data_IF_289873943588
#
_entry.id   IF_289873943588
#
_cell.length_a   1.000
_cell.length_b   1.000
_cell.length_c   1.000
_cell.angle_alpha   90.00
_cell.angle_beta   90.00
_cell.angle_gamma   90.00
#
_symmetry.space_group_name_H-M   'P 1'
#
loop_
_entity.id
_entity.type
_entity.pdbx_description
1 polymer ?
#
# COMPACT_ATOMS: atom_id res chain seq x y z
N UNK A 1 -35.47 -32.50 0.71
CA UNK A 1 -34.48 -32.29 0.01
C UNK A 1 -34.10 -31.12 1.01
N UNK A 2 -32.87 -30.78 1.69
CA UNK A 2 -32.70 -29.57 2.53
C UNK A 2 -31.93 -28.71 0.99
N UNK A 3 -32.51 -27.44 1.38
CA UNK A 3 -31.76 -26.34 0.35
C UNK A 3 -30.79 -26.13 0.98
N UNK A 4 -28.98 -26.23 0.25
CA UNK A 4 -28.30 -25.46 1.30
C UNK A 4 -28.10 -23.98 0.88
N UNK A 5 -28.00 -23.37 2.34
CA UNK A 5 -27.78 -21.80 2.19
C UNK A 5 -27.11 -20.86 1.49
N UNK A 6 -27.68 -20.32 0.92
CA UNK A 6 -27.57 -19.22 -0.41
C UNK A 6 -26.77 -18.26 0.34
N UNK A 7 -25.32 -18.32 0.43
CA UNK A 7 -24.30 -17.08 0.50
C UNK A 7 -24.64 -15.67 -0.63
N UNK A 8 -24.28 -14.89 0.19
CA UNK A 8 -24.44 -13.53 -0.80
C UNK A 8 -22.80 -12.48 -0.40
N UNK A 9 -22.28 -12.24 -1.23
CA UNK A 9 -20.60 -11.69 -0.94
C UNK A 9 -20.80 -9.99 -1.31
N UNK A 10 -20.76 -8.97 -0.45
CA UNK A 10 -20.80 -7.85 -1.01
C UNK A 10 -19.43 -7.28 -0.58
N UNK A 11 -18.54 -6.83 -1.96
CA UNK A 11 -17.28 -6.47 -2.23
C UNK A 11 -17.91 -5.06 -2.74
N UNK A 12 -17.15 -4.31 -1.25
CA UNK A 12 -16.60 -3.04 -1.21
C UNK A 12 -15.26 -3.07 -3.08
N UNK A 13 -15.13 -1.91 -3.77
CA UNK A 13 -14.77 -1.89 -4.57
C UNK A 13 -13.12 -1.58 -3.81
N UNK A 14 -12.12 -1.98 -4.46
CA UNK A 14 -10.62 -1.36 -3.43
C UNK A 14 -10.63 0.14 -3.28
N UNK A 15 -11.36 0.60 -4.17
CA UNK A 15 -10.98 2.42 -4.03
C UNK A 15 -12.32 3.22 -3.15
N UNK A 16 -13.26 2.23 -3.05
CA UNK A 16 -14.70 2.84 -2.12
C UNK A 16 -14.76 3.41 -1.28
N UNK A 17 -14.50 4.82 -1.22
CA UNK A 17 -14.06 5.70 -0.23
C UNK A 17 -15.72 5.65 0.55
N UNK A 18 -16.07 4.64 1.29
CA UNK A 18 -17.41 4.96 2.72
C UNK A 18 -16.39 5.44 3.46
N UNK A 19 -16.67 6.14 4.17
CA UNK A 19 -16.29 7.26 4.93
C UNK A 19 -17.27 6.57 5.89
N UNK A 20 -16.80 7.15 7.57
CA UNK A 20 -17.45 6.69 8.99
C UNK A 20 -19.02 6.41 8.83
N UNK A 21 -19.73 5.83 8.69
CA UNK A 21 -21.05 5.30 8.94
C UNK A 21 -21.98 4.29 9.18
N UNK A 22 -23.21 4.23 9.71
CA UNK A 22 -23.72 2.94 9.38
C UNK A 22 -24.65 3.07 8.18
N UNK A 23 -24.26 2.01 7.01
CA UNK A 23 -24.64 1.95 5.67
C UNK A 23 -25.53 0.63 5.88
N UNK A 24 -27.05 1.40 5.45
CA UNK A 24 -28.16 0.59 5.29
C UNK A 24 -27.87 -0.17 3.92
N UNK A 25 -27.81 -1.29 4.07
CA UNK A 25 -27.94 -2.44 2.63
C UNK A 25 -29.07 -2.71 2.34
N UNK A 26 -29.49 -2.63 1.35
CA UNK A 26 -31.61 -2.29 1.00
C UNK A 26 -31.79 -3.90 -0.02
N UNK A 27 -31.49 -5.08 0.46
CA UNK A 27 -31.71 -5.60 -0.79
C UNK A 27 -33.17 -5.84 -1.20
N UNK A 28 -33.64 -5.72 -2.46
CA UNK A 28 -34.18 -6.12 -3.34
C UNK A 28 -34.48 -6.97 -3.92
N UNK A 29 -35.95 -8.25 -3.01
CA UNK A 29 -35.88 -9.14 -3.24
C UNK A 29 -35.96 -9.59 -4.93
N UNK A 30 -36.17 -8.59 -5.61
CA UNK A 30 -36.51 -8.85 -6.98
C UNK A 30 -35.49 -9.44 -8.03
N UNK A 31 -34.55 -9.45 -7.44
CA UNK A 31 -33.11 -10.41 -7.69
C UNK A 31 -33.27 -11.91 -8.17
N UNK A 32 -34.09 -12.34 -7.01
CA UNK A 32 -34.27 -13.56 -7.00
C UNK A 32 -35.55 -14.08 -7.34
N UNK A 33 -35.39 -13.83 -8.99
CA UNK A 33 -36.13 -14.62 -10.14
C UNK A 33 -37.19 -16.09 -10.07
N UNK A 34 -38.03 -15.67 -9.75
CA UNK A 34 -38.61 -17.09 -9.82
C UNK A 34 -39.29 -17.97 -8.56
N UNK A 35 -39.69 -17.28 -7.31
CA UNK A 35 -40.47 -17.68 -6.50
C UNK A 35 -41.64 -17.31 -6.14
N UNK A 36 -42.56 -17.28 -7.05
CA UNK A 36 -43.91 -17.27 -7.00
C UNK A 36 -44.77 -17.29 -5.71
N UNK A 37 -44.97 -16.47 -5.09
CA UNK A 37 -46.01 -16.53 -3.88
C UNK A 37 -45.17 -15.82 -2.68
N UNK A 38 -44.16 -15.34 -2.46
CA UNK A 38 -43.45 -15.12 -0.79
C UNK A 38 -43.94 -13.35 -1.22
N UNK A 39 -44.07 -12.92 0.16
CA UNK A 39 -44.10 -11.55 0.34
C UNK A 39 -42.96 -10.87 0.00
N UNK A 40 -43.46 -9.89 -0.60
CA UNK A 40 -41.76 -8.68 -1.01
C UNK A 40 -41.58 -8.35 0.62
N UNK A 41 -41.21 -9.12 1.56
CA UNK A 41 -40.11 -8.92 2.64
C UNK A 41 -38.72 -8.35 2.50
N UNK A 42 -38.55 -7.25 2.21
CA UNK A 42 -37.37 -6.24 1.94
C UNK A 42 -36.62 -6.74 3.52
N UNK A 43 -35.79 -7.13 3.17
CA UNK A 43 -34.25 -7.56 4.27
C UNK A 43 -33.29 -6.35 4.12
N UNK A 44 -33.87 -5.31 5.31
CA UNK A 44 -32.76 -4.39 5.94
C UNK A 44 -31.48 -4.81 6.62
N UNK A 45 -30.62 -4.70 6.45
CA UNK A 45 -29.25 -5.05 7.82
C UNK A 45 -28.18 -4.08 7.36
N UNK A 46 -27.95 -3.30 8.21
CA UNK A 46 -27.16 -2.28 8.37
C UNK A 46 -25.53 -3.21 8.77
N UNK A 47 -24.70 -2.56 8.63
CA UNK A 47 -23.35 -2.91 9.12
C UNK A 47 -22.86 -1.27 9.00
N UNK A 48 -21.85 -1.12 10.17
CA UNK A 48 -20.89 -0.54 10.65
C UNK A 48 -19.76 -0.61 10.16
N UNK A 49 -19.18 0.64 9.07
CA UNK A 49 -17.78 0.34 9.34
C UNK A 49 -17.15 1.39 10.29
N UNK A 50 -16.61 0.68 11.17
CA UNK A 50 -15.74 1.32 12.21
C UNK A 50 -14.37 1.42 11.57
N UNK A 51 -14.28 2.74 10.99
CA UNK A 51 -12.46 3.24 10.68
C UNK A 51 -12.14 3.88 11.83
N UNK A 52 -12.86 3.75 13.45
CA UNK A 52 -12.10 4.30 14.38
C UNK A 52 -11.24 3.20 15.02
N UNK A 53 -10.74 1.85 14.33
CA UNK A 53 -9.75 1.28 14.54
C UNK A 53 -8.11 1.61 14.20
N UNK A 54 -8.82 3.02 13.41
CA UNK A 54 -7.34 3.65 12.46
C UNK A 54 -7.51 5.08 13.68
N UNK A 55 -8.11 5.53 13.88
CA UNK A 55 -7.85 6.47 14.87
C UNK A 55 -7.31 6.09 15.77
N UNK A 56 -5.90 6.64 15.80
CA UNK A 56 -4.69 6.38 16.32
C UNK A 56 -4.39 7.49 17.67
N UNK A 57 -5.25 8.56 17.23
CA UNK A 57 -5.09 10.02 18.20
C UNK A 57 -6.43 9.88 19.35
N UNK A 58 -7.03 9.07 18.28
CA UNK A 58 -8.44 10.11 18.98
C UNK A 58 -9.03 11.16 18.94
N UNK A 59 -8.78 11.78 17.88
CA UNK A 59 -9.23 13.06 17.18
C UNK A 59 -10.69 13.05 16.69
N UNK A 60 -10.80 12.03 16.03
CA UNK A 60 -12.08 11.62 15.30
C UNK A 60 -11.77 11.88 13.61
N UNK A 61 -10.76 12.45 13.03
CA UNK A 61 -10.57 12.23 11.99
C UNK A 61 -9.31 10.68 11.79
N UNK A 62 -9.47 10.32 10.23
CA UNK A 62 -8.29 9.34 10.17
C UNK A 62 -7.38 9.81 8.69
N UNK A 63 -6.34 10.78 9.66
CA UNK A 63 -5.15 11.38 8.64
C UNK A 63 -3.92 10.89 8.83
N UNK A 64 -2.95 11.80 8.74
CA UNK A 64 -1.56 11.85 9.20
C UNK A 64 -0.97 11.68 10.35
N UNK A 65 -1.16 12.33 10.92
CA UNK A 65 -1.58 12.27 12.44
C UNK A 65 -1.61 10.69 12.86
N UNK A 66 -3.01 10.06 12.44
CA UNK A 66 -2.46 8.88 12.96
C UNK A 66 -1.99 8.00 12.62
N UNK A 67 -1.64 8.01 11.33
CA UNK A 67 -0.40 7.09 10.80
C UNK A 67 0.94 7.05 11.72
N UNK A 68 1.08 8.41 12.34
CA UNK A 68 2.76 8.99 12.60
C UNK A 68 2.24 8.38 14.38
N UNK A 69 1.30 8.33 14.56
CA UNK A 69 0.50 7.43 15.74
C UNK A 69 0.55 5.96 16.01
N UNK A 70 0.28 5.34 14.64
CA UNK A 70 0.52 4.11 14.71
C UNK A 70 2.22 3.60 14.28
N UNK A 71 2.78 4.35 13.79
CA UNK A 71 4.27 4.42 13.22
C UNK A 71 5.05 4.02 15.12
N UNK A 72 4.36 5.38 15.95
CA UNK A 72 5.20 5.40 17.37
C UNK A 72 4.47 4.47 18.37
N UNK A 73 3.51 3.90 18.29
CA UNK A 73 2.83 2.49 18.58
C UNK A 73 3.23 1.38 18.00
N UNK A 74 4.14 1.32 16.74
CA UNK A 74 4.45 -0.18 16.40
C UNK A 74 5.72 -0.11 17.43
N UNK A 75 6.44 0.94 17.27
CA UNK A 75 8.08 0.69 17.81
C UNK A 75 7.56 0.35 19.26
N UNK A 76 6.87 0.72 19.79
CA UNK A 76 6.54 0.04 21.53
C UNK A 76 5.99 -1.13 22.37
N UNK A 77 5.03 -1.72 20.83
CA UNK A 77 4.09 -2.58 21.09
C UNK A 77 3.93 -3.37 20.07
N UNK A 78 4.33 -3.91 19.12
CA UNK A 78 4.90 -4.56 17.90
C UNK A 78 3.65 -5.86 18.22
N UNK A 79 3.22 -6.13 19.02
CA UNK A 79 2.10 -7.83 19.01
C UNK A 79 0.84 -7.36 18.95
N UNK A 80 0.42 -6.11 19.74
CA UNK A 80 -0.95 -5.61 19.10
C UNK A 80 -1.48 -5.30 17.98
N UNK A 81 -0.40 -4.64 16.89
CA UNK A 81 -0.81 -4.58 15.77
C UNK A 81 -0.78 -5.44 14.73
N UNK A 82 -1.01 -7.01 14.89
CA UNK A 82 -1.12 -7.99 14.21
C UNK A 82 -2.67 -7.98 13.43
N UNK A 83 -2.49 -6.92 12.01
CA UNK A 83 -3.92 -6.77 11.41
C UNK A 83 -4.41 -8.14 10.93
N UNK A 84 -3.37 -8.82 10.08
CA UNK A 84 -4.11 -9.82 9.15
C UNK A 84 -4.10 -11.32 10.30
N UNK A 85 -4.00 -11.02 11.34
CA UNK A 85 -4.42 -12.33 12.22
C UNK A 85 -3.38 -13.48 12.38
N UNK A 86 -2.35 -13.54 11.32
CA UNK A 86 -1.78 -14.86 11.01
C UNK A 86 -0.48 -15.16 12.20
N UNK A 87 -0.58 -14.44 13.28
CA UNK A 87 -0.23 -14.67 14.75
C UNK A 87 1.14 -14.03 14.85
N UNK A 88 1.72 -13.57 13.58
CA UNK A 88 3.35 -12.61 12.95
C UNK A 88 2.61 -11.28 13.45
N UNK A 89 3.82 -10.79 13.45
CA UNK A 89 3.92 -8.96 13.25
C UNK A 89 4.89 -8.97 12.76
N UNK A 90 4.86 -8.31 10.85
CA UNK A 90 5.57 -8.49 9.78
C UNK A 90 5.69 -7.00 9.24
N UNK A 91 6.02 -7.27 8.04
CA UNK A 91 5.78 -6.28 6.99
C UNK A 91 4.73 -6.76 6.61
N UNK A 92 3.90 -7.49 6.47
CA UNK A 92 2.63 -8.00 5.83
C UNK A 92 1.35 -7.14 6.43
N UNK A 93 1.44 -7.13 7.80
CA UNK A 93 0.57 -6.09 8.87
C UNK A 93 0.55 -5.04 8.64
N UNK A 94 1.92 -4.51 8.44
CA UNK A 94 1.75 -2.43 8.00
C UNK A 94 1.81 -2.49 6.58
N UNK A 95 1.86 -3.44 5.26
CA UNK A 95 1.09 -3.11 4.26
C UNK A 95 -0.10 -3.09 4.33
N UNK A 96 -0.89 -3.87 4.70
CA UNK A 96 -2.43 -4.03 5.17
C UNK A 96 -2.54 -2.92 5.61
N UNK A 97 -2.75 -2.19 6.68
CA UNK A 97 -2.83 -1.08 7.50
C UNK A 97 -2.48 -0.17 6.55
N UNK A 98 -1.63 -0.01 5.65
CA UNK A 98 -1.89 1.10 4.67
C UNK A 98 -2.64 1.31 3.59
N UNK A 99 -2.67 0.13 2.90
CA UNK A 99 -3.64 -0.29 1.94
C UNK A 99 -5.46 -0.25 2.38
N UNK A 100 -5.53 -0.67 3.19
CA UNK A 100 -7.04 -0.76 3.99
C UNK A 100 -7.66 -0.10 4.66
N UNK A 101 -5.98 0.85 5.43
CA UNK A 101 -7.42 1.82 5.98
C UNK A 101 -6.46 3.06 5.81
N UNK A 102 -5.26 3.43 5.43
CA UNK A 102 -5.04 4.68 5.06
C UNK A 102 -5.32 4.74 3.85
N UNK A 103 -5.66 3.59 2.77
CA UNK A 103 -5.36 3.79 1.16
C UNK A 103 -4.36 4.31 0.28
N UNK A 104 -3.53 4.50 1.22
CA UNK A 104 -1.64 5.38 0.84
C UNK A 104 -0.60 3.95 0.94
N UNK A 105 0.13 4.51 -0.13
CA UNK A 105 1.58 3.18 -0.63
C UNK A 105 2.55 3.69 0.21
N UNK A 106 3.24 3.26 0.66
CA UNK A 106 4.84 3.38 0.99
C UNK A 106 5.83 4.37 0.04
N UNK A 107 6.33 5.62 0.29
CA UNK A 107 6.73 6.93 -0.90
C UNK A 107 6.03 7.90 -0.20
N UNK A 108 4.10 7.53 -0.68
CA UNK A 108 3.47 8.88 -0.48
C UNK A 108 3.46 9.67 0.49
N UNK A 109 4.50 10.67 0.52
CA UNK A 109 4.65 11.41 1.85
C UNK A 109 3.87 12.16 2.65
N UNK A 110 2.50 12.59 1.26
CA UNK A 110 1.63 13.61 1.58
C UNK A 110 0.11 13.42 1.53
N UNK A 111 0.17 11.67 1.71
CA UNK A 111 -1.38 10.91 1.70
C UNK A 111 -2.14 11.78 -0.12
N UNK A 112 -1.55 11.90 -1.39
CA UNK A 112 -2.22 11.97 -2.34
C UNK A 112 -2.56 10.90 -2.85
N UNK A 113 -2.07 9.78 -2.92
CA UNK A 113 -2.62 8.26 -3.17
C UNK A 113 -1.13 8.16 -4.23
N UNK A 114 -0.42 9.00 -4.73
CA UNK A 114 0.72 8.76 -5.70
C UNK A 114 1.99 9.13 -5.21
N UNK A 115 2.81 8.03 -4.87
CA UNK A 115 4.33 8.09 -4.86
C UNK A 115 5.19 9.41 -6.18
N UNK A 116 5.09 9.98 -5.88
CA UNK A 116 5.93 10.52 -7.37
C UNK A 116 7.55 11.86 -6.56
N UNK A 117 7.99 12.60 -7.75
CA UNK A 117 8.78 13.69 -7.21
C UNK A 117 8.52 14.35 -6.31
N UNK A 118 7.15 15.17 -6.49
CA UNK A 118 6.54 16.21 -4.89
C UNK A 118 7.01 15.48 -3.78
N UNK A 119 6.90 13.90 -3.13
CA UNK A 119 6.84 13.61 -2.26
C UNK A 119 8.54 13.30 -1.69
N UNK A 120 9.16 13.07 -3.05
CA UNK A 120 10.52 12.93 -2.94
C UNK A 120 10.97 14.53 -2.24
N UNK A 121 11.01 15.28 -2.92
CA UNK A 121 11.04 16.89 -2.62
C UNK A 121 10.86 17.38 -1.13
N UNK A 122 9.20 17.12 -0.87
CA UNK A 122 9.09 17.14 0.51
C UNK A 122 9.75 16.64 1.59
N UNK A 123 10.23 15.06 1.19
CA UNK A 123 11.01 14.07 2.50
C UNK A 123 12.51 14.90 2.38
N UNK A 124 13.10 15.47 0.98
CA UNK A 124 14.52 15.52 1.43
C UNK A 124 14.19 17.71 2.08
N UNK A 125 13.48 17.95 2.22
CA UNK A 125 12.90 19.51 2.19
C UNK A 125 12.90 18.94 4.00
N UNK A 126 12.15 18.10 4.38
CA UNK A 126 12.51 17.69 5.77
C UNK A 126 13.65 17.41 6.29
N UNK A 127 14.70 17.19 5.25
CA UNK A 127 16.12 17.11 5.99
C UNK A 127 16.84 16.19 7.06
N UNK A 128 15.58 15.28 7.32
CA UNK A 128 16.02 13.81 8.39
C UNK A 128 16.66 12.84 7.36
N UNK A 129 16.91 12.97 6.21
CA UNK A 129 17.44 11.50 5.60
C UNK A 129 19.21 11.36 6.34
N UNK A 130 19.71 9.97 6.30
CA UNK A 130 21.12 9.53 7.01
C UNK A 130 21.70 10.57 8.47
N UNK A 131 20.54 11.17 8.65
CA UNK A 131 21.26 12.49 10.11
C UNK A 131 21.24 11.75 11.12
N UNK A 132 20.33 9.97 11.35
CA UNK A 132 20.61 9.55 12.39
C UNK A 132 19.84 10.20 13.56
N UNK A 133 18.74 11.18 13.11
CA UNK A 133 17.55 11.54 13.65
C UNK A 133 16.55 10.54 14.15
N UNK A 134 16.13 10.16 14.98
CA UNK A 134 15.16 8.88 15.97
C UNK A 134 13.66 9.67 15.99
N UNK A 135 13.32 10.75 15.18
CA UNK A 135 11.98 11.31 15.95
C UNK A 135 11.25 11.69 13.78
N UNK A 136 11.97 11.11 13.81
CA UNK A 136 11.16 11.17 12.05
C UNK A 136 9.97 10.58 11.88
N UNK A 137 9.22 11.42 11.10
CA UNK A 137 7.60 11.40 11.07
C UNK A 137 7.47 10.31 9.61
N UNK A 138 6.40 9.78 9.23
CA UNK A 138 5.59 9.49 8.04
C UNK A 138 6.28 10.42 6.59
N UNK A 139 5.97 11.90 6.42
CA UNK A 139 5.98 12.81 6.18
C UNK A 139 7.90 13.51 5.89
N UNK A 140 8.25 12.64 6.76
CA UNK A 140 9.92 13.24 6.69
C UNK A 140 10.31 12.05 6.10
N UNK A 141 9.51 10.58 5.80
CA UNK A 141 10.19 9.68 5.20
C UNK A 141 10.72 8.27 5.90
N UNK A 142 10.17 8.45 7.01
CA UNK A 142 10.25 6.88 7.71
C UNK A 142 8.83 5.96 7.76
N UNK A 143 9.57 5.12 6.27
CA UNK A 143 8.07 4.51 5.91
C UNK A 143 8.71 2.74 6.28
N UNK A 144 9.34 2.56 7.15
CA UNK A 144 9.43 1.50 7.93
C UNK A 144 9.37 1.21 8.94
N UNK A 145 8.59 2.88 9.76
CA UNK A 145 8.45 3.54 10.98
C UNK A 145 9.42 2.69 12.06
N UNK A 146 10.48 2.63 11.54
CA UNK A 146 11.83 2.68 12.69
C UNK A 146 12.34 3.90 13.28
N UNK A 147 11.52 4.79 12.97
CA UNK A 147 11.57 6.56 13.62
C UNK A 147 13.03 7.29 12.83
N UNK A 148 13.53 6.65 12.01
CA UNK A 148 14.98 7.00 11.08
C UNK A 148 14.37 7.04 9.81
N UNK A 149 15.14 8.34 8.82
CA UNK A 149 14.71 8.39 7.32
C UNK A 149 16.25 8.00 6.79
N UNK A 150 16.24 6.63 6.62
CA UNK A 150 17.33 6.12 6.19
C UNK A 150 17.37 5.27 4.56
N UNK A 151 18.27 4.94 3.56
CA UNK A 151 18.17 4.31 2.73
C UNK A 151 17.84 3.25 2.69
N UNK A 152 17.38 2.74 4.33
CA UNK A 152 16.36 1.46 4.10
C UNK A 152 14.98 1.44 4.05
N UNK A 153 14.41 2.77 4.08
CA UNK A 153 13.01 3.40 3.63
C UNK A 153 12.65 3.59 2.11
N UNK A 154 13.75 4.26 1.45
CA UNK A 154 13.70 4.09 0.13
C UNK A 154 13.64 2.70 -0.78
N UNK A 155 14.66 1.67 -0.01
CA UNK A 155 14.63 0.27 -0.28
C UNK A 155 13.19 -0.02 -0.19
N UNK A 156 12.78 0.36 0.66
CA UNK A 156 11.14 -0.67 0.76
C UNK A 156 10.45 0.17 0.03
N UNK A 157 9.98 1.25 -0.14
CA UNK A 157 9.39 2.24 -1.49
C UNK A 157 9.49 1.18 -2.72
N UNK A 158 10.95 1.15 -2.99
CA UNK A 158 11.48 0.57 -4.23
C UNK A 158 10.97 -0.94 -4.46
N UNK A 159 10.86 -1.51 -3.36
CA UNK A 159 10.14 -2.77 -3.36
C UNK A 159 8.68 -2.95 -3.53
N UNK A 160 8.05 -1.84 -2.85
CA UNK A 160 6.42 -1.85 -3.14
C UNK A 160 5.98 -1.43 -4.74
N UNK A 161 7.31 -1.34 -5.46
CA UNK A 161 6.95 -0.59 -6.86
C UNK A 161 5.68 0.46 -7.19
N UNK A 162 5.56 1.56 -6.20
CA UNK A 162 4.83 2.21 -5.99
C UNK A 162 5.16 3.55 -6.83
N UNK A 163 6.45 3.68 -7.43
CA UNK A 163 6.79 5.26 -8.13
C UNK A 163 5.98 5.35 -9.34
N UNK A 164 5.13 6.45 -8.95
CA UNK A 164 4.87 6.99 -10.32
C UNK A 164 5.81 8.16 -10.95
N UNK A 165 6.57 8.03 -11.73
CA UNK A 165 6.80 9.11 -12.60
C UNK A 165 5.76 9.90 -12.98
N UNK A 166 5.32 11.14 -12.78
CA UNK A 166 4.50 12.07 -12.77
C UNK A 166 5.19 12.63 -14.46
N UNK A 167 5.99 12.35 -15.21
CA UNK A 167 6.48 12.67 -16.47
C UNK A 167 4.79 13.40 -17.01
N UNK A 168 5.15 14.77 -16.79
CA UNK A 168 3.70 15.27 -17.91
C UNK A 168 4.28 15.17 -19.58
N UNK A 169 4.37 13.65 -19.43
CA UNK A 169 4.01 13.18 -20.73
C UNK A 169 2.96 14.23 -22.06
N UNK A 170 1.91 13.96 -21.39
CA UNK A 170 0.93 14.75 -21.66
C UNK A 170 1.35 16.16 -22.42
N UNK A 171 2.00 17.01 -21.57
CA UNK A 171 2.42 18.33 -21.09
C UNK A 171 3.83 18.35 -22.06
N UNK A 172 4.85 17.46 -22.34
CA UNK A 172 5.71 17.74 -23.24
C UNK A 172 4.89 17.17 -24.44
N UNK A 173 3.88 16.23 -25.09
CA UNK A 173 3.75 16.01 -25.96
C UNK A 173 2.95 17.53 -26.88
N UNK A 174 2.12 17.86 -26.10
CA UNK A 174 1.35 19.24 -26.20
C UNK A 174 2.16 20.34 -26.76
N UNK A 175 3.50 20.24 -25.89
CA UNK A 175 3.95 21.78 -26.24
C UNK A 175 5.18 21.62 -27.81
N UNK A 176 5.56 20.13 -27.74
CA UNK A 176 6.54 19.81 -29.02
C UNK A 176 5.76 19.38 -30.13
N UNK A 177 4.71 19.01 -30.48
CA UNK A 177 4.11 18.99 -31.66
C UNK A 177 3.59 19.95 -32.07
N UNK A 178 3.48 21.26 -31.90
CA UNK A 178 2.93 22.59 -32.42
C UNK A 178 3.78 23.17 -32.71
N UNK A 179 5.37 22.95 -32.18
CA UNK A 179 6.38 24.10 -32.53
C UNK A 179 7.52 22.87 -33.83
N UNK A 180 7.14 22.01 -33.61
CA UNK A 180 7.58 21.00 -34.93
C UNK A 180 7.16 20.83 -36.34
N UNK A 181 5.81 21.07 -36.36
CA UNK A 181 5.08 21.20 -37.56
C UNK A 181 5.32 22.49 -38.25
N UNK A 182 5.23 23.46 -37.61
CA UNK A 182 5.24 24.71 -37.74
C UNK A 182 6.35 25.36 -38.46
N UNK A 183 7.46 24.42 -37.90
CA UNK A 183 8.75 24.52 -38.55
C UNK A 183 9.40 23.46 -39.84
N UNK A 184 8.25 22.41 -40.17
CA UNK A 184 8.63 21.27 -41.16
C UNK A 184 8.52 22.31 -42.15
N UNK A 185 8.17 23.19 -43.09
CA UNK A 185 7.64 24.12 -43.71
C UNK A 185 10.02 23.95 -44.51
N UNK A 186 9.93 23.32 -45.62
CA UNK A 186 11.21 23.23 -45.88
C UNK A 186 12.55 23.04 -45.63
N UNK A 187 13.14 21.90 -45.28
CA UNK A 187 14.30 21.95 -45.30
C UNK A 187 14.63 20.10 -45.65
N UNK A 188 14.77 20.34 -47.19
CA UNK A 188 15.13 18.99 -47.61
C UNK A 188 16.71 18.26 -47.13
N UNK A 189 16.50 17.65 -46.01
CA UNK A 189 17.70 17.07 -45.13
C UNK A 189 17.76 16.11 -46.01
N UNK A 190 19.50 16.61 -46.70
CA UNK A 190 20.04 15.40 -47.47
C UNK A 190 20.59 14.79 -46.46
N UNK A 191 20.50 13.22 -46.13
CA UNK A 191 20.78 12.77 -45.30
C UNK A 191 22.09 12.00 -45.71
N UNK A 192 23.44 12.31 -45.85
CA UNK A 192 24.58 11.89 -46.45
C UNK A 192 24.61 10.46 -45.71
N UNK A 193 25.05 9.26 -46.28
CA UNK A 193 24.62 8.35 -45.27
C UNK A 193 26.41 8.16 -45.01
N UNK A 194 26.62 7.77 -43.48
CA UNK A 194 27.73 7.80 -42.30
C UNK A 194 28.98 7.22 -43.18
N UNK A 195 29.98 6.97 -42.97
CA UNK A 195 31.24 6.42 -43.60
C UNK A 195 31.13 5.48 -42.43
N UNK A 196 31.58 4.06 -43.53
CA UNK A 196 31.53 3.29 -42.95
C UNK A 196 32.50 2.50 -41.81
N UNK A 197 31.79 2.14 -40.69
CA UNK A 197 31.85 1.75 -39.44
C UNK A 197 33.17 0.84 -39.49
N UNK A 198 34.54 0.97 -39.11
CA UNK A 198 34.99 -0.19 -39.01
C UNK A 198 35.02 -0.39 -37.84
N UNK A 199 34.63 -2.32 -37.37
CA UNK A 199 34.47 -2.95 -36.65
C UNK A 199 35.91 -3.44 -35.51
N UNK A 200 35.98 -2.65 -35.11
CA UNK A 200 37.69 -3.48 -34.08
C UNK A 200 37.33 -4.51 -33.05
N UNK A 201 38.21 -5.75 -33.02
CA UNK A 201 37.57 -6.40 -32.50
C UNK A 201 38.14 -6.43 -30.91
N UNK A 202 37.11 -6.86 -30.14
CA UNK A 202 37.86 -6.93 -28.38
C UNK A 202 38.51 -7.71 -28.18
N UNK A 203 39.83 -7.28 -27.86
CA UNK A 203 41.00 -8.04 -26.76
C UNK A 203 40.25 -7.99 -25.36
N UNK A 204 39.78 -9.22 -24.93
CA UNK A 204 39.50 -9.76 -24.08
C UNK A 204 40.75 -9.17 -22.58
N UNK A 205 40.48 -8.79 -21.78
CA UNK A 205 41.39 -8.49 -20.29
C UNK A 205 40.44 -9.06 -18.92
N UNK A 206 40.69 -10.25 -19.00
CA UNK A 206 40.21 -10.64 -17.72
C UNK A 206 41.55 -10.99 -16.52
N UNK A 207 41.13 -9.91 -16.07
CA UNK A 207 42.08 -9.56 -14.71
C UNK A 207 41.60 -10.26 -13.66
N UNK A 208 41.79 -11.04 -12.88
CA UNK A 208 41.44 -11.70 -11.42
C UNK A 208 41.35 -10.41 -10.62
N UNK A 209 40.49 -10.36 -9.58
CA UNK A 209 40.64 -9.84 -8.51
C UNK A 209 40.35 -11.09 -7.59
N UNK A 210 41.07 -11.31 -6.44
CA UNK A 210 41.11 -12.58 -5.36
C UNK A 210 40.53 -11.76 -4.51
N UNK A 211 39.08 -12.09 -3.74
CA UNK A 211 38.56 -12.12 -2.51
C UNK A 211 38.97 -13.26 -1.84
N UNK A 212 40.27 -13.32 -0.97
CA UNK A 212 40.03 -13.91 0.78
C UNK A 212 39.77 -13.02 1.74
N UNK A 213 39.24 -13.24 2.28
CA UNK A 213 38.82 -13.39 3.84
C UNK A 213 37.31 -12.97 3.98
N UNK A 214 36.58 -14.11 3.94
CA UNK A 214 35.65 -14.60 5.13
C UNK A 214 35.55 -15.56 5.74
N UNK A 215 36.30 -15.24 7.15
CA UNK A 215 36.26 -16.46 8.42
C UNK A 215 34.34 -16.76 9.03
N UNK A 216 34.47 -17.81 8.92
CA UNK A 216 32.48 -18.11 9.89
C UNK A 216 32.54 -17.68 11.54
N UNK A 217 31.40 -17.69 11.51
CA UNK A 217 30.57 -17.87 12.73
C UNK A 217 30.89 -18.24 13.88
N UNK A 218 30.48 -17.45 15.38
CA UNK A 218 30.03 -18.30 16.28
C UNK A 218 29.66 -17.01 16.91
N UNK A 219 28.47 -17.06 17.36
CA UNK A 219 27.86 -18.02 18.87
C UNK A 219 26.66 -17.85 18.91
N UNK A 220 25.68 -19.28 19.37
CA UNK A 220 24.35 -18.78 19.87
C UNK A 220 24.18 -18.76 21.35
N UNK A 221 22.95 -18.23 21.59
CA UNK A 221 22.52 -18.47 22.77
C UNK A 221 20.89 -18.68 22.80
N UNK A 222 20.40 -19.51 23.61
CA UNK A 222 18.94 -19.63 23.34
C UNK A 222 18.14 -18.58 24.34
N UNK A 223 16.87 -18.18 24.01
CA UNK A 223 15.66 -17.65 24.42
C UNK A 223 14.83 -18.25 24.77
N UNK A 224 14.11 -18.13 25.99
CA UNK A 224 13.13 -18.63 26.82
C UNK A 224 11.87 -18.53 26.29
N UNK A 225 10.76 -19.38 25.95
CA UNK A 225 9.53 -19.71 26.02
C UNK A 225 8.90 -18.94 26.84
N UNK A 226 8.17 -18.07 26.37
CA UNK A 226 6.81 -17.38 27.58
C UNK A 226 5.96 -17.14 26.83
N UNK A 227 4.91 -18.47 26.54
CA UNK A 227 3.51 -17.86 26.15
C UNK A 227 2.41 -17.10 26.95
N UNK A 228 2.50 -16.13 26.73
CA UNK A 228 1.72 -15.45 27.87
C UNK A 228 0.17 -15.38 26.20
N UNK A 229 -1.01 -16.46 26.67
CA UNK A 229 -2.26 -16.11 25.88
C UNK A 229 -2.88 -15.78 26.81
N UNK A 230 -3.38 -14.31 26.53
CA UNK A 230 -4.56 -13.38 27.02
C UNK A 230 -5.24 -13.36 25.61
N UNK A 231 -6.50 -14.12 26.06
CA UNK A 231 -7.71 -14.18 24.92
C UNK A 231 -8.22 -12.77 25.22
N UNK A 232 -7.70 -12.03 24.11
CA UNK A 232 -8.80 -10.85 24.03
C UNK A 232 -10.16 -11.59 22.79
N UNK A 233 -11.06 -11.59 22.98
CA UNK A 233 -12.47 -11.69 21.75
C UNK A 233 -12.05 -10.37 21.29
N UNK A 234 -11.93 -10.95 19.97
CA UNK A 234 -11.67 -10.10 19.10
C UNK A 234 -12.72 -10.10 17.45
N UNK A 235 -13.37 -8.45 17.52
CA UNK A 235 -14.07 -8.41 16.61
C UNK A 235 -13.29 -7.95 15.18
N UNK A 236 -13.79 -9.01 14.61
CA UNK A 236 -13.53 -8.79 12.96
C UNK A 236 -14.33 -8.88 12.04
N UNK A 237 -14.77 -7.89 11.22
CA UNK A 237 -15.69 -7.47 10.52
C UNK A 237 -16.50 -8.45 9.19
N UNK A 238 -16.27 -10.20 9.13
CA UNK A 238 -16.50 -10.75 7.93
C UNK A 238 -17.95 -10.45 8.42
N UNK A 239 -18.66 -10.01 7.65
CA UNK A 239 -20.25 -10.20 7.70
C UNK A 239 -20.61 -11.51 7.10
N UNK A 240 -20.32 -12.34 7.48
CA UNK A 240 -20.49 -14.07 6.93
C UNK A 240 -22.38 -13.99 7.51
N UNK A 241 -23.38 -13.66 6.26
CA UNK A 241 -24.37 -14.23 6.57
C UNK A 241 -25.02 -15.74 6.40
N UNK A 242 -24.92 -16.13 7.60
CA UNK A 242 -25.28 -17.52 7.65
C UNK A 242 -27.24 -17.28 7.81
N UNK A 243 -27.78 -17.56 6.56
CA UNK A 243 -29.43 -17.48 6.59
C UNK A 243 -29.69 -19.46 7.61
N UNK A 244 -29.80 -18.96 8.68
CA UNK A 244 -29.93 -20.30 9.55
C UNK A 244 -31.14 -20.52 9.66
N UNK A 245 -32.16 -19.26 10.11
CA UNK A 245 -33.45 -19.78 10.36
C UNK A 245 -34.73 -18.88 9.09
N UNK A 246 -34.86 -19.91 8.31
CA UNK A 246 -35.98 -19.93 7.22
C UNK A 246 -36.88 -21.12 7.47
N UNK A 247 -37.27 -21.03 8.55
CA UNK A 247 -38.46 -22.47 9.06
C UNK A 247 -39.90 -21.75 7.78
N UNK A 248 -39.74 -22.26 6.72
CA UNK A 248 -40.74 -22.75 5.30
C UNK A 248 -42.26 -23.48 6.06
#
# INVERSE_FOLDING_TARGET
RANSPTSFTFGLGPNADVGDGEYTVRLAANAVTNLAGLPQDVFETSFTVDRSSADFDNDGDVDLQDLDAYCVARRQHPALYDINQDGRFDFQDYLQILSDTFGVTPGDADLDGDFNSQDLVKIFEGGKYETGQTDASWQDGDFDCDGQVTSADFVLVFRADTYTANIALDAIAAADLDEQVSSAGQTSLQITPPAEVTVVPAQQRIARQRNSDFAPAENRSPRDDHTLTKNVERDHVFAEFQLSDVWL
#
